data_IF_843944376706
#
_entry.id   IF_843944376706
#
_cell.length_a   1.000
_cell.length_b   1.000
_cell.length_c   1.000
_cell.angle_alpha   90.00
_cell.angle_beta   90.00
_cell.angle_gamma   90.00
#
_symmetry.space_group_name_H-M   'P 1'
#
loop_
_entity.id
_entity.type
_entity.pdbx_description
1 polymer ?
#
# COMPACT_ATOMS: atom_id res chain seq x y z
N UNK A 1 -11.35 1.82 24.54
CA UNK A 1 -9.87 2.26 24.69
C UNK A 1 -9.57 1.19 24.10
N UNK A 2 -8.86 0.41 22.72
CA UNK A 2 -8.39 -0.41 22.31
C UNK A 2 -6.49 0.01 21.71
N UNK A 3 -6.71 1.56 21.62
CA UNK A 3 -5.51 2.00 20.66
C UNK A 3 -4.61 2.93 21.57
N UNK A 4 -5.53 3.03 22.40
CA UNK A 4 -5.09 4.26 23.92
C UNK A 4 -3.77 4.06 24.37
N UNK A 5 -2.36 4.15 23.63
CA UNK A 5 -0.88 3.54 24.46
C UNK A 5 -0.27 2.71 23.68
N UNK A 6 -0.91 2.44 23.04
CA UNK A 6 -0.04 1.22 21.77
C UNK A 6 0.61 2.09 20.83
N UNK A 7 1.72 1.87 20.60
CA UNK A 7 2.97 2.06 19.52
C UNK A 7 2.88 1.42 18.69
N UNK A 8 2.26 1.85 17.58
CA UNK A 8 2.37 0.90 16.19
C UNK A 8 3.78 1.45 15.24
N UNK A 9 5.06 0.25 15.34
CA UNK A 9 5.87 0.71 14.22
C UNK A 9 5.84 -0.12 13.19
N UNK A 10 5.76 0.34 12.39
CA UNK A 10 6.21 0.13 10.32
C UNK A 10 6.43 0.84 9.96
N UNK A 11 6.93 0.74 8.87
CA UNK A 11 7.62 1.34 7.68
C UNK A 11 6.56 1.49 6.44
N UNK A 12 6.38 2.88 6.49
CA UNK A 12 5.10 3.11 5.80
C UNK A 12 5.72 4.39 4.54
N UNK A 13 4.94 4.75 3.59
CA UNK A 13 4.92 5.31 3.00
C UNK A 13 3.81 6.63 3.34
N UNK A 14 4.34 8.06 3.94
CA UNK A 14 3.40 8.89 4.47
C UNK A 14 3.57 10.15 3.56
N UNK A 15 2.33 10.73 3.19
CA UNK A 15 1.82 12.08 3.27
C UNK A 15 1.15 12.98 3.91
N UNK A 16 2.29 13.67 4.60
CA UNK A 16 1.30 14.49 5.36
C UNK A 16 0.23 15.94 5.28
N UNK A 17 0.64 15.88 3.95
CA UNK A 17 -0.57 17.17 3.62
C UNK A 17 -0.87 16.64 2.02
N UNK A 18 -1.76 16.77 1.67
CA UNK A 18 -2.63 16.98 0.14
C UNK A 18 -1.38 17.60 -0.64
N UNK A 19 -0.92 16.84 -1.99
CA UNK A 19 -0.04 17.25 -2.81
C UNK A 19 1.35 17.24 -2.78
N UNK A 20 1.87 17.06 -1.67
CA UNK A 20 3.27 16.41 -1.07
C UNK A 20 3.54 15.31 -1.32
N UNK A 21 4.83 15.20 -1.48
CA UNK A 21 5.60 14.14 -2.38
C UNK A 21 5.88 12.80 -1.23
N UNK A 22 5.20 11.73 -1.30
CA UNK A 22 5.41 10.73 -0.03
C UNK A 22 6.50 10.35 0.68
N UNK A 23 6.82 10.29 2.12
CA UNK A 23 8.50 9.94 2.54
C UNK A 23 8.02 8.71 3.13
N UNK A 24 9.48 7.64 2.69
CA UNK A 24 9.72 6.30 3.31
C UNK A 24 10.16 6.61 5.10
N UNK A 25 9.08 6.33 5.89
CA UNK A 25 9.82 6.81 7.37
C UNK A 25 9.58 5.41 8.26
N UNK A 26 9.86 5.64 8.57
CA UNK A 26 10.02 3.94 10.06
C UNK A 26 8.41 5.32 11.12
N UNK A 27 7.25 4.98 10.81
CA UNK A 27 6.20 5.52 11.57
C UNK A 27 5.92 4.50 12.94
N UNK A 28 6.06 5.61 14.33
CA UNK A 28 5.38 5.04 15.23
C UNK A 28 3.96 5.72 15.08
N UNK A 29 2.91 5.02 14.56
CA UNK A 29 1.95 5.44 14.33
C UNK A 29 0.98 5.57 15.81
N UNK A 30 1.27 6.42 16.36
CA UNK A 30 0.44 7.30 17.94
C UNK A 30 -0.90 7.65 16.94
N UNK A 31 -2.39 6.76 17.52
CA UNK A 31 -3.18 7.67 17.48
C UNK A 31 -3.03 9.07 17.70
N UNK A 32 -1.95 9.28 18.70
CA UNK A 32 -2.00 10.72 19.47
C UNK A 32 -1.21 11.61 18.01
N UNK A 33 -0.61 10.66 17.10
CA UNK A 33 0.12 11.77 15.93
C UNK A 33 -1.41 12.37 15.29
N UNK A 34 -1.83 12.07 14.70
CA UNK A 34 -3.10 11.90 13.83
C UNK A 34 -4.00 12.47 14.96
N UNK A 35 -4.19 13.26 16.17
CA UNK A 35 -5.42 13.47 17.04
C UNK A 35 -6.81 12.11 16.99
N UNK A 36 -6.26 10.53 16.60
CA UNK A 36 -7.43 9.77 16.95
C UNK A 36 -6.96 8.66 16.29
N UNK A 37 -5.92 8.85 15.10
CA UNK A 37 -5.33 7.46 13.61
C UNK A 37 -5.67 8.24 12.37
N UNK A 38 -5.17 7.60 11.50
CA UNK A 38 -5.49 7.67 10.31
C UNK A 38 -6.88 7.89 9.65
N UNK A 39 -7.31 9.12 8.48
CA UNK A 39 -8.48 8.48 8.09
C UNK A 39 -8.51 7.01 7.10
N UNK A 40 -7.31 7.40 6.49
CA UNK A 40 -7.32 6.25 5.34
C UNK A 40 -5.85 5.37 5.91
N UNK A 41 -6.07 4.15 5.32
CA UNK A 41 -4.49 3.34 5.45
C UNK A 41 -4.83 2.20 4.33
N UNK A 42 -3.68 1.85 3.92
CA UNK A 42 -3.82 1.16 2.90
C UNK A 42 -3.09 -0.08 2.69
N UNK A 43 -2.58 -0.99 2.98
CA UNK A 43 -1.85 -2.52 3.68
C UNK A 43 -1.48 -2.97 1.70
N UNK A 44 -0.19 -2.76 1.73
CA UNK A 44 0.23 -3.09 0.17
C UNK A 44 1.11 -4.38 0.47
N UNK A 45 1.47 -5.29 1.47
CA UNK A 45 2.86 -5.99 1.97
C UNK A 45 2.48 -7.33 1.56
N UNK A 46 1.02 -7.47 2.13
CA UNK A 46 0.17 -8.71 2.44
C UNK A 46 0.99 -9.45 4.00
N UNK A 47 1.65 -8.87 4.57
CA UNK A 47 2.18 -9.19 6.15
C UNK A 47 0.71 -8.94 7.21
N UNK A 48 0.68 -10.35 7.77
CA UNK A 48 -0.80 -10.18 8.77
C UNK A 48 -0.40 -9.80 10.03
N UNK A 49 0.02 -8.57 10.37
CA UNK A 49 0.56 -8.13 11.43
C UNK A 49 0.65 -6.42 10.49
N UNK A 50 1.06 -6.31 9.05
CA UNK A 50 0.70 -5.14 8.68
C UNK A 50 -0.52 -4.48 8.62
N UNK A 51 -1.32 -5.97 8.22
CA UNK A 51 -2.76 -5.89 8.22
C UNK A 51 -3.40 -5.16 9.29
N UNK A 52 -3.49 -6.34 10.68
CA UNK A 52 -3.81 -5.62 11.19
C UNK A 52 -3.53 -3.98 12.13
N UNK A 53 -2.66 -3.78 11.78
CA UNK A 53 -2.17 -2.78 12.16
C UNK A 53 -2.72 -1.46 11.27
N UNK A 54 -2.82 -1.65 10.07
CA UNK A 54 -3.19 -0.78 9.20
C UNK A 54 -4.78 -0.60 9.44
N UNK A 55 -5.29 -1.57 10.10
CA UNK A 55 -6.84 -1.42 10.66
C UNK A 55 -6.99 -0.87 12.32
N UNK A 56 -6.09 -0.81 12.51
CA UNK A 56 -6.01 -0.43 14.34
C UNK A 56 -5.61 0.80 14.19
N UNK A 57 -4.99 1.51 12.97
CA UNK A 57 -4.41 3.17 13.16
C UNK A 57 -5.42 3.91 12.11
N UNK A 58 -6.36 3.07 12.19
CA UNK A 58 -7.33 4.16 11.10
C UNK A 58 -8.18 4.93 12.31
N UNK A 59 -8.70 6.02 12.38
CA UNK A 59 -9.48 6.64 12.97
C UNK A 59 -11.08 6.01 13.37
N UNK A 60 -11.25 6.23 14.79
CA UNK A 60 -12.35 5.69 15.37
C UNK A 60 -13.48 6.67 14.81
N UNK A 61 -15.24 6.00 14.49
CA UNK A 61 -16.07 6.94 13.42
C UNK A 61 -16.22 6.77 12.16
N UNK A 62 -14.55 7.07 11.69
CA UNK A 62 -14.84 7.52 10.12
C UNK A 62 -13.68 6.81 9.34
N UNK A 63 -12.81 6.37 10.05
CA UNK A 63 -11.49 5.14 9.57
C UNK A 63 -12.16 4.17 8.66
N UNK A 64 -10.83 4.35 7.39
CA UNK A 64 -11.35 3.38 6.30
C UNK A 64 -9.89 2.23 6.35
N UNK A 65 -9.83 1.31 6.10
CA UNK A 65 -8.53 0.19 6.17
C UNK A 65 -8.84 -0.19 4.82
N UNK A 66 -7.98 -0.29 3.58
CA UNK A 66 -8.04 -0.99 2.66
C UNK A 66 -6.85 -1.81 2.82
N UNK A 67 -7.57 -3.39 2.24
CA UNK A 67 -6.03 -4.41 2.02
C UNK A 67 -6.46 -4.72 0.57
N UNK A 68 -4.65 -4.70 0.47
CA UNK A 68 -4.23 -5.11 -1.26
C UNK A 68 -3.57 -6.06 -1.26
N UNK A 69 -2.74 -6.27 -0.14
CA UNK A 69 -1.08 -6.75 -0.32
C UNK A 69 -2.21 -8.47 0.02
N UNK A 70 -1.55 -9.10 -0.86
CA UNK A 70 -1.97 -10.73 0.00
C UNK A 70 -1.35 -11.43 0.37
N UNK A 71 -2.06 -12.14 1.31
CA UNK A 71 -1.16 -13.08 2.32
C UNK A 71 -0.62 -14.43 1.90
N UNK A 72 0.23 -14.62 3.07
CA UNK A 72 0.30 -16.36 2.51
C UNK A 72 -0.98 -17.41 3.47
N UNK A 73 -1.27 -18.10 2.54
CA UNK A 73 -2.28 -18.84 2.78
C UNK A 73 -3.00 -19.19 4.06
N UNK A 74 -1.94 -19.72 5.02
CA UNK A 74 -2.59 -19.69 6.68
C UNK A 74 -2.53 -18.39 7.51
N UNK A 75 -2.49 -17.46 6.91
CA UNK A 75 -2.56 -15.94 8.10
C UNK A 75 -4.22 -15.85 8.20
N UNK A 76 -4.28 -15.61 9.50
CA UNK A 76 -5.55 -15.22 10.26
C UNK A 76 -5.29 -13.90 10.74
N UNK A 77 -6.38 -12.74 10.01
CA UNK A 77 -6.64 -11.73 10.48
C UNK A 77 -7.85 -11.77 11.73
N UNK A 78 -6.82 -10.90 12.71
CA UNK A 78 -7.53 -10.80 14.31
C UNK A 78 -7.40 -9.57 14.80
N UNK A 79 -8.46 -8.93 15.35
CA UNK A 79 -8.84 -7.59 15.77
C UNK A 79 -9.42 -7.66 17.20
N UNK A 80 -9.97 -6.69 17.82
CA UNK A 80 -11.10 -6.68 19.07
C UNK A 80 -12.25 -5.89 18.44
N UNK A 81 -13.37 -7.23 18.59
CA UNK A 81 -15.02 -6.20 18.35
C UNK A 81 -14.99 -4.99 18.18
N UNK A 82 -14.53 -4.88 19.43
CA UNK A 82 -15.03 -2.78 19.55
C UNK A 82 -14.41 -1.61 18.62
N UNK A 83 -13.04 -2.51 17.67
CA UNK A 83 -12.95 -2.21 16.72
C UNK A 83 -13.58 -1.55 15.74
N UNK A 84 -14.48 -2.48 15.23
CA UNK A 84 -15.43 -2.65 14.37
C UNK A 84 -16.56 -1.35 14.79
N UNK A 85 -17.12 -1.79 16.26
CA UNK A 85 -18.16 -1.15 17.07
C UNK A 85 -17.87 0.63 17.14
N UNK A 86 -16.44 0.56 17.05
CA UNK A 86 -16.12 2.19 17.62
C UNK A 86 -15.76 2.59 15.72
N UNK A 87 -16.92 2.00 15.29
CA UNK A 87 -16.95 2.63 13.67
C UNK A 87 -15.64 2.50 12.65
N UNK A 88 -14.74 2.14 13.04
CA UNK A 88 -13.49 1.70 11.57
C UNK A 88 -14.56 0.53 10.89
N UNK A 89 -13.71 1.09 9.81
CA UNK A 89 -14.45 0.26 8.00
C UNK A 89 -13.16 -0.66 7.89
N UNK A 90 -13.25 -1.82 8.08
CA UNK A 90 -12.45 -2.79 7.02
C UNK A 90 -12.75 -3.18 5.61
N UNK A 91 -11.87 -3.12 4.27
CA UNK A 91 -12.72 -3.45 2.93
C UNK A 91 -11.28 -4.27 2.24
N UNK A 92 -11.29 -5.23 1.27
CA UNK A 92 -10.43 -5.71 0.87
C UNK A 92 -10.41 -5.13 -0.81
N UNK A 93 -9.70 -5.23 -1.47
CA UNK A 93 -9.62 -5.22 -2.49
C UNK A 93 -9.04 -6.24 -3.70
N UNK A 94 -9.09 -6.32 -5.01
CA UNK A 94 -8.65 -6.90 -5.92
C UNK A 94 -8.20 -6.13 -7.16
N UNK A 95 -6.81 -5.93 -7.76
CA UNK A 95 -6.50 -5.28 -8.80
C UNK A 95 -7.28 -3.94 -8.86
N UNK A 96 -6.85 -3.31 -7.00
CA UNK A 96 -7.51 -1.67 -6.94
C UNK A 96 -8.96 -1.49 -7.53
N UNK A 97 -9.74 -2.42 -7.53
CA UNK A 97 -11.36 -2.75 -7.54
C UNK A 97 -11.39 -1.95 -9.43
N UNK A 98 -10.25 -2.23 -10.28
CA UNK A 98 -10.70 -2.01 -11.60
C UNK A 98 -11.32 -2.95 -12.49
N UNK A 99 -12.17 -2.65 -13.23
CA UNK A 99 -12.29 -3.48 -14.10
C UNK A 99 -11.50 -3.59 -15.70
N UNK A 100 -10.66 -4.60 -15.95
CA UNK A 100 -9.70 -4.69 -16.47
C UNK A 100 -9.99 -4.38 -17.97
N UNK A 101 -11.29 -4.26 -18.86
CA UNK A 101 -11.31 -3.69 -20.08
C UNK A 101 -12.09 -2.33 -20.43
N UNK A 102 -12.54 -2.35 -19.09
CA UNK A 102 -13.11 -0.67 -18.99
C UNK A 102 -12.37 0.17 -18.83
N UNK A 103 -11.52 -0.06 -17.81
CA UNK A 103 -11.12 1.07 -16.65
C UNK A 103 -9.74 0.79 -17.43
N UNK A 104 -8.70 0.33 -17.40
CA UNK A 104 -7.77 0.46 -17.54
C UNK A 104 -7.02 1.32 -18.77
N UNK A 105 -7.97 1.36 -19.94
CA UNK A 105 -7.84 2.39 -20.84
C UNK A 105 -7.79 3.95 -20.55
N UNK A 106 -8.54 4.45 -19.27
CA UNK A 106 -8.39 5.44 -18.87
C UNK A 106 -7.38 5.95 -17.77
N UNK A 107 -6.69 4.60 -17.44
CA UNK A 107 -5.60 4.80 -16.36
C UNK A 107 -3.99 5.07 -17.81
N UNK A 108 -4.52 4.67 -18.80
CA UNK A 108 -3.49 4.84 -19.79
C UNK A 108 -3.92 6.00 -20.55
N UNK A 109 -4.74 6.89 -20.71
CA UNK A 109 -5.26 8.29 -20.62
C UNK A 109 -5.02 9.07 -19.66
N UNK A 110 -4.46 9.04 -18.26
CA UNK A 110 -4.23 9.76 -17.34
C UNK A 110 -2.89 10.14 -17.39
N UNK A 111 -1.90 8.59 -17.42
CA UNK A 111 -0.81 8.88 -18.22
C UNK A 111 -0.40 9.44 -19.07
N UNK A 112 -1.04 9.02 -20.56
CA UNK A 112 -0.97 9.98 -21.76
C UNK A 112 -1.57 11.59 -21.64
N UNK A 113 -1.90 12.16 -20.61
CA UNK A 113 -2.12 13.68 -20.29
C UNK A 113 -1.31 13.65 -19.38
N UNK A 114 -0.48 13.18 -18.73
CA UNK A 114 0.55 13.11 -18.10
C UNK A 114 0.38 13.87 -16.39
N UNK A 115 -1.21 13.66 -16.26
CA UNK A 115 -1.62 12.96 -14.95
C UNK A 115 -1.28 12.13 -13.90
N UNK A 116 -0.75 11.25 -14.18
CA UNK A 116 -0.28 10.58 -13.55
C UNK A 116 1.26 10.29 -14.17
N UNK A 117 2.73 9.98 -13.13
CA UNK A 117 3.94 10.21 -13.52
C UNK A 117 4.25 8.43 -13.59
N UNK A 118 4.41 7.53 -14.61
CA UNK A 118 4.55 6.44 -14.10
C UNK A 118 6.08 5.93 -14.47
N UNK A 119 7.06 6.77 -15.12
CA UNK A 119 8.75 6.81 -15.32
C UNK A 119 8.99 6.56 -14.23
N UNK A 120 8.52 6.88 -13.22
CA UNK A 120 9.36 7.13 -11.59
C UNK A 120 9.47 5.77 -10.84
N UNK A 121 8.44 5.14 -11.68
CA UNK A 121 8.38 3.75 -11.11
C UNK A 121 9.74 2.74 -12.20
N UNK A 122 9.90 2.93 -13.05
CA UNK A 122 11.01 2.37 -14.23
C UNK A 122 12.44 2.63 -13.81
N UNK A 123 12.78 1.83 -12.81
CA UNK A 123 14.52 1.50 -11.96
C UNK A 123 15.67 1.00 -13.09
N UNK A 124 14.95 -0.10 -13.68
CA UNK A 124 15.77 -0.86 -14.54
C UNK A 124 15.48 -1.25 -15.89
N UNK A 125 15.75 -1.62 -17.06
CA UNK A 125 15.61 -2.28 -18.29
C UNK A 125 17.10 -3.12 -18.68
N UNK A 126 16.60 -4.83 -19.04
CA UNK A 126 17.32 -5.34 -19.07
C UNK A 126 16.68 -6.07 -20.39
N UNK A 127 17.55 -6.54 -21.66
CA UNK A 127 16.98 -7.42 -22.65
C UNK A 127 16.42 -8.78 -22.01
N UNK A 128 15.33 -9.64 -22.89
CA UNK A 128 14.69 -10.64 -22.75
C UNK A 128 16.18 -11.71 -22.28
N UNK A 129 17.02 -11.74 -22.86
CA UNK A 129 18.33 -12.73 -22.96
C UNK A 129 18.87 -12.73 -21.33
N UNK A 130 18.66 -11.20 -20.64
CA UNK A 130 18.85 -11.08 -19.42
C UNK A 130 17.87 -11.03 -18.16
N UNK A 131 17.05 -11.60 -18.46
CA UNK A 131 16.12 -11.82 -17.69
C UNK A 131 16.33 -12.25 -16.10
N UNK A 132 16.90 -13.01 -15.69
CA UNK A 132 17.45 -13.18 -14.53
C UNK A 132 17.83 -12.42 -13.56
N UNK A 133 18.88 -12.00 -14.69
CA UNK A 133 19.42 -10.25 -13.35
C UNK A 133 18.61 -9.35 -13.13
N UNK A 134 16.93 -9.32 -14.09
CA UNK A 134 16.01 -8.82 -13.22
C UNK A 134 15.23 -9.50 -11.67
N UNK A 135 15.36 -10.59 -11.55
CA UNK A 135 15.02 -11.49 -10.89
C UNK A 135 16.00 -10.94 -9.57
N UNK A 136 17.14 -11.05 -9.51
CA UNK A 136 18.26 -11.09 -8.93
C UNK A 136 18.21 -9.33 -8.16
N UNK A 137 17.77 -8.55 -9.22
CA UNK A 137 17.57 -7.26 -8.47
C UNK A 137 16.23 -6.87 -7.84
N UNK A 138 15.19 -7.72 -8.06
CA UNK A 138 13.86 -8.01 -7.45
C UNK A 138 14.44 -8.41 -5.77
N UNK A 139 14.69 -9.47 -5.84
CA UNK A 139 15.58 -10.18 -5.03
C UNK A 139 16.03 -9.34 -3.51
N UNK A 140 17.09 -8.53 -4.30
CA UNK A 140 18.05 -7.46 -3.67
C UNK A 140 17.20 -6.70 -2.96
N UNK A 141 15.93 -6.27 -3.12
CA UNK A 141 15.44 -4.83 -3.29
C UNK A 141 16.13 -3.77 -3.99
N UNK A 142 16.71 -3.99 -5.22
CA UNK A 142 17.59 -3.26 -5.97
C UNK A 142 16.59 -2.39 -7.19
N UNK A 143 15.67 -2.29 -6.86
CA UNK A 143 14.63 -1.14 -7.95
C UNK A 143 12.98 -1.42 -7.34
N UNK A 144 12.24 -1.31 -8.04
CA UNK A 144 10.86 -0.57 -8.46
C UNK A 144 10.05 -1.65 -9.08
N UNK A 145 10.52 -1.26 -10.41
CA UNK A 145 10.13 -2.20 -11.89
C UNK A 145 11.43 -2.45 -12.70
N UNK A 146 11.49 -3.35 -13.24
CA UNK A 146 12.18 -3.63 -14.07
C UNK A 146 11.46 -4.05 -15.91
N UNK A 147 11.83 -3.33 -16.67
CA UNK A 147 11.23 -3.62 -18.01
C UNK A 147 12.13 -4.28 -18.52
N UNK A 148 11.65 -5.30 -19.21
CA UNK A 148 12.27 -6.64 -19.84
C UNK A 148 11.92 -6.67 -21.41
N UNK A 149 12.82 -6.20 -22.17
CA UNK A 149 12.62 -5.82 -23.34
C UNK A 149 12.98 -7.17 -24.13
N UNK A 150 11.27 -7.01 -25.12
CA UNK A 150 12.04 -8.52 -26.15
C UNK A 150 12.64 -7.58 -27.10
N UNK A 151 13.66 -8.47 -27.89
CA UNK A 151 14.11 -8.07 -29.01
C UNK A 151 14.29 -7.83 -29.68
N UNK A 152 13.81 -6.76 -30.56
CA UNK A 152 13.26 -6.55 -32.35
C UNK A 152 14.03 -7.62 -33.30
#
# INVERSE_FOLDING_TARGET
MATAGKVIKCKAAVAWEAGKPLSIEEVEVLAEMTNGGVDRSVECTGNINAMIQAFECVHDGWGVAVLVGVPHKDAEFKTHPMNFLNERTLKGTFFGNYKPRTDLPNVVELYMKKELEVEKFITHSVPFAEINKAFDLMAKGEGIRCIIRMEN
#
